data_IF_176596385447
#
_entry.id   IF_176596385447
#
_cell.length_a   1.000
_cell.length_b   1.000
_cell.length_c   1.000
_cell.angle_alpha   90.00
_cell.angle_beta   90.00
_cell.angle_gamma   90.00
#
_symmetry.space_group_name_H-M   'P 1'
#
loop_
_entity.id
_entity.type
_entity.pdbx_description
1 polymer ?
#
# COMPACT_ATOMS: atom_id res chain seq x y z
N UNK A 1 -23.32 -12.81 71.49
CA UNK A 1 -24.58 -11.48 71.43
C UNK A 1 -24.07 -10.92 70.44
N UNK A 2 -25.24 -10.79 69.65
CA UNK A 2 -25.08 -10.11 67.73
C UNK A 2 -24.64 -8.57 68.42
N UNK A 3 -23.92 -7.90 67.76
CA UNK A 3 -24.05 -6.48 67.98
C UNK A 3 -24.91 -5.56 66.91
N UNK A 4 -25.33 -6.23 66.33
CA UNK A 4 -26.40 -5.34 65.39
C UNK A 4 -27.53 -5.21 65.97
N UNK A 5 -28.21 -6.13 67.20
CA UNK A 5 -29.02 -5.92 67.29
C UNK A 5 -28.92 -4.48 68.49
N UNK A 6 -27.86 -3.82 68.63
CA UNK A 6 -28.20 -2.51 69.52
C UNK A 6 -28.19 -1.69 68.47
N UNK A 7 -27.82 -1.88 67.31
CA UNK A 7 -27.77 -0.94 66.21
C UNK A 7 -29.06 -1.18 65.64
N UNK A 8 -30.03 -1.88 65.98
CA UNK A 8 -31.55 -1.68 65.24
C UNK A 8 -32.65 -0.62 65.97
N UNK A 9 -33.20 -0.03 64.59
CA UNK A 9 -33.63 1.77 65.61
C UNK A 9 -34.64 1.53 66.24
N UNK A 10 -35.40 0.13 66.65
CA UNK A 10 -36.17 -0.30 67.66
C UNK A 10 -35.95 -0.85 69.00
N UNK A 11 -34.75 -1.11 69.25
CA UNK A 11 -33.95 -1.80 70.16
C UNK A 11 -34.51 -1.39 71.47
N UNK A 12 -35.21 -2.64 72.33
CA UNK A 12 -35.62 -2.61 73.82
C UNK A 12 -34.83 -2.97 74.41
N UNK A 13 -33.93 -2.65 75.26
CA UNK A 13 -33.54 -3.25 76.23
C UNK A 13 -33.81 -3.80 77.41
N UNK A 14 -35.28 -3.64 77.65
CA UNK A 14 -36.13 -4.54 78.53
C UNK A 14 -36.42 -5.91 77.75
N UNK A 15 -36.65 -5.97 76.73
CA UNK A 15 -37.26 -6.97 75.95
C UNK A 15 -35.73 -7.79 75.75
N UNK A 16 -34.64 -7.33 74.95
CA UNK A 16 -33.17 -7.81 75.59
C UNK A 16 -33.08 -8.35 76.74
N UNK A 17 -32.86 -7.55 77.95
CA UNK A 17 -32.31 -8.07 78.87
C UNK A 17 -33.24 -9.70 79.43
N UNK A 18 -34.61 -9.58 79.11
CA UNK A 18 -35.48 -10.57 79.58
C UNK A 18 -34.96 -11.60 78.89
N UNK A 19 -34.98 -11.88 77.39
CA UNK A 19 -34.89 -12.41 76.53
C UNK A 19 -33.21 -13.63 77.20
N UNK A 20 -32.49 -12.18 77.18
CA UNK A 20 -30.58 -12.93 77.31
C UNK A 20 -30.51 -13.51 79.05
N UNK A 21 -31.68 -13.16 79.97
CA UNK A 21 -31.92 -13.81 81.31
C UNK A 21 -32.77 -15.11 80.97
N UNK A 22 -33.76 -15.08 80.31
CA UNK A 22 -34.24 -16.27 79.85
C UNK A 22 -33.26 -17.57 79.39
N UNK A 23 -32.20 -17.29 78.94
CA UNK A 23 -31.13 -17.80 78.24
C UNK A 23 -29.85 -18.07 78.90
N UNK A 24 -30.08 -17.77 80.47
CA UNK A 24 -28.81 -17.64 81.62
C UNK A 24 -28.72 -18.56 82.46
N UNK A 25 -30.23 -19.56 82.29
CA UNK A 25 -30.77 -20.76 83.38
C UNK A 25 -30.75 -20.36 84.79
N UNK A 26 -30.92 -21.06 86.08
CA UNK A 26 -30.76 -21.34 86.91
C UNK A 26 -29.81 -20.23 87.73
N UNK A 27 -28.83 -19.14 87.43
CA UNK A 27 -27.86 -18.49 87.62
C UNK A 27 -28.64 -17.45 88.56
N UNK A 28 -28.16 -16.65 89.78
CA UNK A 28 -28.47 -15.78 90.75
C UNK A 28 -28.50 -14.27 90.03
N UNK A 29 -29.79 -13.73 90.46
CA UNK A 29 -29.73 -12.48 89.48
C UNK A 29 -28.71 -11.26 89.17
N UNK A 30 -28.05 -10.94 90.60
CA UNK A 30 -26.98 -10.57 90.70
C UNK A 30 -25.54 -10.99 89.91
N UNK A 31 -25.41 -12.06 89.57
CA UNK A 31 -23.91 -12.87 88.95
C UNK A 31 -24.51 -12.48 87.36
N UNK A 32 -25.71 -12.83 87.09
CA UNK A 32 -26.05 -12.33 85.72
C UNK A 32 -25.77 -11.09 85.25
N UNK A 33 -26.57 -10.29 86.04
CA UNK A 33 -26.09 -8.57 86.02
C UNK A 33 -24.80 -8.69 85.64
N UNK A 34 -23.65 -8.78 86.70
CA UNK A 34 -22.58 -8.40 86.94
C UNK A 34 -21.85 -8.84 85.73
N UNK A 35 -22.12 -10.23 85.28
CA UNK A 35 -21.23 -10.76 84.27
C UNK A 35 -21.57 -10.40 82.71
N UNK A 36 -23.12 -9.93 82.84
CA UNK A 36 -23.92 -9.08 81.35
C UNK A 36 -22.77 -7.51 81.27
N UNK A 37 -22.98 -7.03 82.57
CA UNK A 37 -22.41 -5.46 82.52
C UNK A 37 -20.86 -5.69 82.02
N UNK A 38 -20.48 -6.45 82.63
CA UNK A 38 -18.94 -6.88 82.46
C UNK A 38 -18.28 -7.49 81.01
N UNK A 39 -19.19 -8.28 80.46
CA UNK A 39 -19.05 -8.14 78.70
C UNK A 39 -19.33 -7.20 77.73
N UNK A 40 -20.29 -6.69 78.43
CA UNK A 40 -20.76 -5.53 77.58
C UNK A 40 -19.43 -4.02 77.62
N UNK A 41 -18.95 -3.91 79.03
CA UNK A 41 -17.95 -2.77 79.22
C UNK A 41 -16.76 -3.31 78.30
N UNK A 42 -16.45 -5.07 78.28
CA UNK A 42 -15.35 -5.28 77.59
C UNK A 42 -15.84 -5.39 75.93
N UNK A 43 -16.79 -5.30 75.49
CA UNK A 43 -17.34 -5.20 74.10
C UNK A 43 -17.30 -3.50 73.46
N UNK A 44 -17.57 -2.87 74.60
CA UNK A 44 -17.40 -1.36 74.55
C UNK A 44 -15.83 -0.60 74.25
N UNK A 45 -14.94 -1.08 75.31
CA UNK A 45 -13.62 -1.36 74.99
C UNK A 45 -13.37 -2.08 73.52
N UNK A 46 -13.62 -2.47 73.33
CA UNK A 46 -12.89 -3.47 71.61
C UNK A 46 -13.59 -2.77 71.06
N UNK A 47 -14.63 -2.02 70.71
CA UNK A 47 -15.37 -1.26 69.83
C UNK A 47 -14.21 -0.31 69.75
N UNK A 48 -14.37 0.47 70.86
CA UNK A 48 -13.71 2.08 71.10
C UNK A 48 -12.06 1.92 70.33
N UNK A 49 -11.30 0.58 70.42
CA UNK A 49 -9.81 -0.19 69.97
C UNK A 49 -10.11 -0.07 68.34
N UNK A 50 -11.05 -0.93 67.86
CA UNK A 50 -11.12 -0.96 66.74
C UNK A 50 -11.80 0.52 65.93
N UNK A 51 -12.39 0.97 66.28
CA UNK A 51 -12.75 2.53 65.70
C UNK A 51 -11.65 3.32 65.72
N UNK A 52 -10.90 3.43 67.27
CA UNK A 52 -9.51 4.29 66.97
C UNK A 52 -8.64 4.01 66.16
N UNK A 53 -8.43 2.43 65.96
CA UNK A 53 -7.13 1.97 65.13
C UNK A 53 -7.49 2.41 63.51
N UNK A 54 -9.11 1.96 63.02
CA UNK A 54 -9.63 2.18 61.72
C UNK A 54 -9.11 3.74 61.80
N UNK A 55 -9.64 4.79 62.41
CA UNK A 55 -9.60 5.95 62.18
C UNK A 55 -8.14 6.32 62.11
N UNK A 56 -7.21 5.98 62.62
CA UNK A 56 -5.62 6.56 62.80
C UNK A 56 -5.38 5.51 61.31
N UNK A 57 -5.79 4.68 61.21
CA UNK A 57 -5.48 4.16 59.54
C UNK A 57 -5.97 5.01 58.64
N UNK A 58 -7.36 5.65 58.42
CA UNK A 58 -7.98 6.57 57.51
C UNK A 58 -7.17 7.71 57.82
N UNK A 59 -6.65 8.46 58.81
CA UNK A 59 -6.18 9.61 58.88
C UNK A 59 -4.85 9.29 58.45
N UNK A 60 -3.92 8.63 58.64
CA UNK A 60 -2.62 8.34 58.05
C UNK A 60 -2.43 7.81 56.75
N UNK A 61 -3.28 7.30 55.95
CA UNK A 61 -3.29 6.98 54.48
C UNK A 61 -3.96 8.20 53.87
N UNK A 62 -4.84 8.97 53.97
CA UNK A 62 -5.88 9.19 53.33
C UNK A 62 -5.37 10.63 52.65
N UNK A 63 -4.18 11.29 52.96
CA UNK A 63 -2.53 12.39 52.33
C UNK A 63 -2.63 11.45 51.32
N UNK A 64 -1.60 10.35 51.35
CA UNK A 64 -1.22 9.54 50.42
C UNK A 64 -2.41 9.48 49.07
N UNK A 65 -3.18 8.72 49.67
CA UNK A 65 -4.15 8.74 48.44
C UNK A 65 -4.51 9.93 47.92
N UNK A 66 -4.72 11.02 48.37
CA UNK A 66 -5.01 12.34 47.77
C UNK A 66 -4.08 12.71 47.07
N UNK A 67 -2.72 12.37 47.28
CA UNK A 67 -1.04 12.94 46.32
C UNK A 67 -1.73 12.09 45.15
N UNK A 68 -1.81 11.01 45.58
CA UNK A 68 -2.15 9.68 44.16
C UNK A 68 -2.73 9.98 43.37
N UNK A 69 -4.35 10.41 43.90
CA UNK A 69 -4.88 10.87 42.99
C UNK A 69 -4.91 12.38 42.52
N UNK A 70 -3.77 13.15 42.76
CA UNK A 70 -3.65 14.23 42.30
C UNK A 70 -2.59 14.48 41.00
N UNK A 71 -2.17 13.01 41.64
CA UNK A 71 -0.47 12.63 40.58
C UNK A 71 -1.06 12.24 39.18
N UNK A 72 -2.38 11.02 39.56
CA UNK A 72 -2.84 10.81 38.25
C UNK A 72 -4.36 11.61 37.75
N UNK A 73 -4.19 12.47 38.06
CA UNK A 73 -5.02 13.43 37.59
C UNK A 73 -4.41 14.30 36.28
N UNK A 74 -2.75 15.08 37.19
CA UNK A 74 -2.00 15.29 36.22
C UNK A 74 -1.19 14.87 35.06
N UNK A 75 -0.89 13.32 35.70
CA UNK A 75 -1.07 12.28 33.99
C UNK A 75 -1.93 12.22 33.37
N UNK A 76 -2.93 11.90 33.42
CA UNK A 76 -4.00 12.34 32.78
C UNK A 76 -4.14 13.18 31.82
N UNK A 77 -4.05 14.60 32.76
CA UNK A 77 -4.34 15.93 31.78
C UNK A 77 -2.83 15.78 30.55
N UNK A 78 -1.85 15.49 31.22
CA UNK A 78 -0.25 15.18 30.26
C UNK A 78 -0.75 14.67 29.12
N UNK A 79 -1.24 12.93 29.42
CA UNK A 79 -1.50 11.98 28.29
C UNK A 79 -2.86 12.13 27.32
N UNK A 80 -3.78 13.37 28.14
CA UNK A 80 -4.20 14.00 26.70
C UNK A 80 -3.85 15.21 25.57
N UNK A 81 -3.22 15.49 26.32
CA UNK A 81 -2.23 16.80 25.31
C UNK A 81 -1.44 16.29 24.67
N UNK A 82 -0.70 14.94 25.34
CA UNK A 82 0.43 14.18 24.01
C UNK A 82 -0.55 13.56 23.25
N UNK A 83 -1.51 13.11 23.14
CA UNK A 83 -2.76 12.21 22.18
C UNK A 83 -2.62 13.66 21.40
N UNK A 84 -3.28 14.87 21.63
CA UNK A 84 -4.24 15.78 20.43
C UNK A 84 -2.88 16.19 20.10
N UNK A 85 -1.87 16.38 20.50
CA UNK A 85 -0.67 16.81 19.27
C UNK A 85 -0.22 15.43 18.66
N UNK A 86 -0.48 14.19 18.86
CA UNK A 86 -0.37 12.98 18.32
C UNK A 86 -0.76 13.01 16.97
N UNK A 87 -1.94 13.57 17.38
CA UNK A 87 -3.45 13.25 16.19
C UNK A 87 -2.94 14.16 15.11
N UNK A 88 -2.19 15.38 15.64
CA UNK A 88 -2.49 16.52 14.45
C UNK A 88 -1.14 16.75 14.00
N UNK A 89 -0.29 15.80 14.52
CA UNK A 89 1.08 15.01 13.32
C UNK A 89 0.90 14.07 12.88
N UNK A 90 -0.11 13.22 12.81
CA UNK A 90 -0.70 12.01 12.32
C UNK A 90 -1.22 12.83 11.06
N UNK A 91 -2.36 13.75 11.14
CA UNK A 91 -3.08 14.52 9.99
C UNK A 91 -2.02 15.20 9.39
N UNK A 92 -1.02 15.69 9.97
CA UNK A 92 0.58 16.45 9.23
C UNK A 92 0.86 15.28 7.71
N UNK A 93 1.30 14.36 8.63
CA UNK A 93 1.43 13.65 7.93
C UNK A 93 0.94 12.23 6.91
N UNK A 94 -0.36 12.75 7.01
CA UNK A 94 -1.16 11.71 6.31
C UNK A 94 -1.59 12.73 4.83
N UNK A 95 -1.12 14.64 5.21
CA UNK A 95 -1.32 15.47 4.40
C UNK A 95 -0.48 15.77 3.31
N UNK A 96 1.15 15.62 4.45
CA UNK A 96 2.52 15.70 3.72
C UNK A 96 2.39 14.56 2.41
N UNK A 97 2.21 13.10 2.92
CA UNK A 97 2.40 12.30 1.97
C UNK A 97 1.06 11.69 1.31
N UNK A 98 0.11 12.18 1.25
CA UNK A 98 -1.13 12.94 0.39
C UNK A 98 0.07 13.23 -1.17
N UNK A 99 0.55 14.51 -0.45
CA UNK A 99 0.94 15.60 -1.78
C UNK A 99 2.03 14.75 -2.12
N UNK A 100 2.70 14.19 -1.42
CA UNK A 100 3.98 13.51 -2.04
C UNK A 100 3.50 12.29 -3.12
N UNK A 101 2.37 11.94 -2.97
CA UNK A 101 1.84 10.08 -3.54
C UNK A 101 1.20 11.43 -4.91
N UNK A 102 0.87 12.17 -4.80
CA UNK A 102 0.61 13.37 -6.11
C UNK A 102 1.48 13.90 -6.42
N UNK A 103 2.57 14.55 -6.41
CA UNK A 103 4.04 14.27 -6.95
C UNK A 103 4.50 13.43 -7.58
N UNK A 104 4.71 12.51 -6.91
CA UNK A 104 5.10 10.75 -7.59
C UNK A 104 4.21 10.44 -8.49
N UNK A 105 3.13 10.40 -8.69
CA UNK A 105 2.01 10.30 -9.49
C UNK A 105 2.51 11.41 -11.06
N UNK A 106 2.07 12.33 -10.88
CA UNK A 106 2.66 13.46 -12.36
C UNK A 106 4.07 13.32 -12.37
N UNK A 107 5.16 13.14 -11.71
CA UNK A 107 6.63 13.03 -12.02
C UNK A 107 5.98 11.61 -12.81
N UNK A 108 5.89 10.24 -12.66
CA UNK A 108 5.59 8.94 -13.36
C UNK A 108 4.87 9.26 -14.65
N UNK A 109 3.79 9.88 -14.94
CA UNK A 109 3.09 10.38 -15.82
C UNK A 109 3.64 11.49 -17.12
N UNK A 110 4.50 11.88 -16.64
CA UNK A 110 5.61 13.14 -17.13
C UNK A 110 7.15 12.21 -17.52
N UNK A 111 7.20 11.13 -17.01
CA UNK A 111 8.44 10.00 -17.09
C UNK A 111 7.87 9.05 -18.53
N UNK A 112 6.57 8.82 -18.36
CA UNK A 112 6.21 7.90 -19.25
C UNK A 112 6.21 8.58 -20.51
N UNK A 113 5.03 9.76 -20.49
CA UNK A 113 5.09 10.58 -21.86
C UNK A 113 6.50 10.66 -22.12
N UNK A 114 7.67 11.21 -21.49
CA UNK A 114 8.99 10.93 -21.94
C UNK A 114 9.77 10.18 -22.82
N UNK A 115 9.13 8.73 -22.03
CA UNK A 115 9.64 7.86 -22.53
C UNK A 115 9.12 7.29 -23.96
N UNK A 116 7.69 7.66 -24.12
CA UNK A 116 6.79 7.03 -25.12
C UNK A 116 7.58 8.29 -26.42
N UNK A 117 7.96 9.78 -25.93
CA UNK A 117 8.39 10.86 -26.85
C UNK A 117 9.90 10.14 -27.51
N UNK A 118 11.08 9.71 -26.43
CA UNK A 118 11.69 8.68 -26.55
C UNK A 118 12.37 7.75 -27.66
N UNK A 119 11.35 7.26 -27.62
CA UNK A 119 10.91 6.10 -28.17
C UNK A 119 10.47 6.21 -29.80
N UNK A 120 9.45 7.10 -30.05
CA UNK A 120 8.98 8.04 -31.14
C UNK A 120 10.11 8.44 -32.05
N UNK A 121 10.85 9.24 -31.50
CA UNK A 121 12.15 9.81 -31.80
C UNK A 121 12.87 9.14 -32.14
N UNK A 122 13.41 7.89 -31.85
CA UNK A 122 14.07 7.08 -31.92
C UNK A 122 13.85 6.00 -33.46
N UNK A 123 12.23 5.61 -33.49
CA UNK A 123 11.90 5.32 -34.61
C UNK A 123 11.58 6.15 -35.55
N UNK A 124 11.78 7.40 -35.43
CA UNK A 124 11.82 8.26 -35.97
C UNK A 124 13.04 9.05 -37.26
N UNK A 125 14.25 8.35 -36.34
CA UNK A 125 15.34 8.63 -36.42
C UNK A 125 15.96 7.15 -37.56
N UNK A 126 15.50 6.29 -36.95
CA UNK A 126 15.45 5.01 -37.86
C UNK A 126 14.72 4.51 -38.85
N UNK A 127 13.60 5.50 -39.51
CA UNK A 127 12.74 5.11 -39.99
C UNK A 127 13.69 6.59 -41.20
N UNK A 128 14.72 7.46 -41.09
CA UNK A 128 14.96 8.23 -41.49
C UNK A 128 16.22 8.13 -42.53
N UNK A 129 17.12 6.98 -41.47
CA UNK A 129 17.89 6.47 -41.44
C UNK A 129 17.92 5.31 -43.00
N UNK A 130 16.76 4.95 -42.56
CA UNK A 130 16.36 3.45 -43.93
C UNK A 130 15.71 4.01 -45.11
N UNK A 131 15.53 5.22 -45.42
CA UNK A 131 14.46 5.56 -45.66
C UNK A 131 15.53 6.15 -47.03
N UNK A 132 17.22 7.26 -46.23
CA UNK A 132 18.31 7.69 -46.87
C UNK A 132 19.13 6.47 -48.01
N UNK A 133 18.85 5.42 -47.27
CA UNK A 133 19.46 3.98 -47.77
C UNK A 133 19.26 3.44 -48.36
N UNK A 134 17.77 3.28 -48.89
CA UNK A 134 17.19 2.74 -49.88
C UNK A 134 17.29 3.72 -50.83
N UNK A 135 17.13 4.85 -50.66
CA UNK A 135 17.24 6.11 -51.85
C UNK A 135 18.65 5.51 -52.81
N UNK A 136 19.88 5.69 -51.93
CA UNK A 136 21.09 5.77 -52.30
C UNK A 136 21.14 4.11 -52.91
N UNK A 137 20.69 3.29 -52.33
CA UNK A 137 20.41 1.92 -53.76
C UNK A 137 19.67 2.23 -54.80
N UNK A 138 18.67 3.23 -54.89
CA UNK A 138 17.94 3.14 -55.82
C UNK A 138 18.98 4.15 -56.74
N UNK A 139 19.51 5.18 -55.82
CA UNK A 139 20.27 6.18 -57.02
C UNK A 139 21.56 5.14 -57.81
N UNK A 140 22.08 4.14 -57.26
CA UNK A 140 23.34 3.28 -57.08
C UNK A 140 22.73 2.21 -58.10
N UNK A 141 21.94 1.86 -58.28
CA UNK A 141 20.88 0.52 -58.85
C UNK A 141 20.83 -0.29 -58.27
N UNK A 142 19.72 -1.09 -58.54
CA UNK A 142 19.47 -2.22 -57.93
C UNK A 142 20.51 -3.12 -58.09
N UNK A 143 20.37 -4.00 -56.98
CA UNK A 143 21.98 -4.84 -57.11
C UNK A 143 20.98 -6.11 -57.50
N UNK A 144 21.53 -6.90 -58.35
CA UNK A 144 20.98 -8.36 -58.76
C UNK A 144 21.91 -9.44 -58.70
N UNK A 145 23.23 -9.18 -57.72
CA UNK A 145 23.60 -9.84 -56.59
C UNK A 145 22.33 -10.58 -55.38
N UNK A 146 22.39 -12.22 -55.23
CA UNK A 146 21.16 -12.87 -54.24
C UNK A 146 21.13 -12.27 -53.01
N UNK A 147 22.66 -11.84 -52.75
CA UNK A 147 22.72 -11.46 -50.96
C UNK A 147 22.01 -9.86 -50.90
N UNK A 148 22.86 -9.43 -51.74
CA UNK A 148 22.26 -7.76 -51.09
C UNK A 148 20.92 -6.85 -52.03
N UNK A 149 20.33 -8.33 -52.57
CA UNK A 149 19.00 -8.71 -52.62
C UNK A 149 18.03 -8.41 -51.69
N UNK A 150 18.23 -9.62 -51.18
CA UNK A 150 18.40 -10.17 -49.23
C UNK A 150 18.22 -8.51 -48.83
N UNK A 151 19.34 -8.32 -48.42
CA UNK A 151 19.36 -7.25 -47.60
C UNK A 151 18.71 -5.82 -47.73
N UNK A 152 18.54 -6.15 -48.78
CA UNK A 152 17.23 -4.76 -49.50
C UNK A 152 15.84 -5.32 -49.01
N UNK A 153 15.38 -6.34 -49.16
CA UNK A 153 14.27 -6.80 -48.93
C UNK A 153 14.38 -6.36 -47.33
N UNK A 154 15.19 -6.79 -46.75
CA UNK A 154 15.40 -6.72 -45.02
C UNK A 154 15.45 -5.51 -44.43
N UNK A 155 15.48 -4.42 -44.75
CA UNK A 155 15.64 -2.81 -44.44
C UNK A 155 13.94 -2.56 -45.09
N UNK A 156 13.73 -2.87 -46.06
CA UNK A 156 12.27 -2.56 -46.76
C UNK A 156 11.17 -3.34 -45.41
N UNK A 157 11.68 -4.33 -45.16
CA UNK A 157 10.68 -5.05 -43.83
C UNK A 157 11.23 -4.24 -42.67
N UNK A 158 12.28 -3.88 -42.41
CA UNK A 158 12.55 -2.90 -40.98
C UNK A 158 12.05 -1.81 -41.28
N UNK A 159 11.54 -0.88 -42.40
CA UNK A 159 11.45 -0.16 -42.39
C UNK A 159 9.84 -0.01 -42.35
N UNK A 160 9.16 -0.99 -42.83
CA UNK A 160 7.50 -1.67 -42.82
C UNK A 160 7.28 -1.97 -41.48
N UNK A 161 8.23 -2.44 -40.62
CA UNK A 161 7.49 -2.43 -39.41
C UNK A 161 8.18 -1.17 -38.29
N UNK A 162 9.10 -0.32 -38.56
CA UNK A 162 9.11 0.86 -37.97
C UNK A 162 7.48 2.17 -38.03
N UNK A 163 7.18 1.68 -39.48
CA UNK A 163 5.61 2.55 -39.61
C UNK A 163 4.79 2.23 -39.13
N UNK A 164 4.76 0.64 -38.88
CA UNK A 164 3.70 0.18 -37.83
C UNK A 164 3.64 0.83 -36.30
N UNK A 165 4.81 0.84 -35.44
CA UNK A 165 4.90 1.18 -34.25
C UNK A 165 4.98 3.04 -34.46
N UNK A 166 5.27 3.49 -35.47
CA UNK A 166 5.19 4.83 -35.65
C UNK A 166 3.17 5.59 -36.12
N UNK A 167 2.77 4.39 -35.71
CA UNK A 167 1.48 4.55 -36.43
C UNK A 167 0.40 5.98 -35.47
N UNK A 168 1.01 6.12 -34.06
CA UNK A 168 0.46 7.04 -33.50
C UNK A 168 1.10 8.17 -33.77
N UNK A 169 1.92 8.62 -34.55
CA UNK A 169 3.01 10.17 -35.17
C UNK A 169 2.04 10.85 -35.77
N UNK A 170 1.88 12.22 -35.82
CA UNK A 170 1.47 13.15 -36.30
C UNK A 170 1.76 13.20 -37.88
N UNK A 171 3.33 12.44 -37.93
CA UNK A 171 3.68 12.32 -39.60
C UNK A 171 3.34 11.29 -40.12
N UNK A 172 2.75 10.54 -39.74
CA UNK A 172 2.49 8.70 -40.23
C UNK A 172 1.66 8.85 -41.59
N UNK A 173 0.62 9.17 -42.28
CA UNK A 173 0.28 9.61 -43.36
C UNK A 173 1.40 10.09 -44.55
N UNK A 174 1.90 11.06 -43.95
CA UNK A 174 2.95 11.40 -44.67
C UNK A 174 4.46 10.46 -45.04
N UNK A 175 5.04 9.91 -43.58
CA UNK A 175 5.81 8.42 -43.84
C UNK A 175 5.25 7.45 -44.94
N UNK A 176 4.13 6.88 -44.63
CA UNK A 176 3.14 5.93 -45.42
C UNK A 176 3.34 6.64 -46.80
N UNK A 177 2.97 7.30 -47.17
CA UNK A 177 3.01 7.99 -49.11
C UNK A 177 4.51 7.40 -49.51
N UNK A 178 5.21 8.28 -48.55
CA UNK A 178 6.75 8.12 -49.01
C UNK A 178 7.25 6.20 -49.27
N UNK A 179 6.70 5.91 -48.35
CA UNK A 179 6.97 3.83 -48.18
C UNK A 179 6.36 3.79 -49.81
N UNK A 180 5.36 4.05 -50.23
CA UNK A 180 4.43 3.40 -51.31
C UNK A 180 5.73 4.09 -52.63
N UNK A 181 5.69 5.41 -52.33
CA UNK A 181 6.41 5.70 -53.41
C UNK A 181 7.90 5.12 -53.59
N UNK A 182 8.42 4.79 -52.48
CA UNK A 182 9.89 3.96 -51.84
C UNK A 182 9.62 2.73 -53.10
N UNK A 183 8.35 2.14 -52.56
CA UNK A 183 7.90 0.39 -53.16
C UNK A 183 7.89 0.79 -54.56
N UNK A 184 7.24 1.77 -55.47
CA UNK A 184 6.93 1.62 -56.58
C UNK A 184 7.95 1.92 -57.49
N UNK A 185 9.20 2.60 -57.08
CA UNK A 185 10.78 2.87 -57.66
C UNK A 185 11.21 1.86 -57.61
N UNK A 186 11.35 0.74 -56.15
CA UNK A 186 11.78 0.05 -56.38
C UNK A 186 11.36 -1.65 -57.22
N UNK A 187 9.97 -1.89 -57.43
CA UNK A 187 9.90 -2.16 -58.19
C UNK A 187 9.98 -1.93 -59.77
N UNK A 188 9.97 -0.73 -60.42
CA UNK A 188 10.35 -0.21 -61.41
C UNK A 188 11.50 -0.27 -61.81
N UNK A 189 12.32 -0.54 -60.89
CA UNK A 189 13.97 -0.38 -60.63
C UNK A 189 14.54 -2.25 -60.75
N UNK A 190 13.57 -3.07 -60.38
CA UNK A 190 13.65 -4.69 -60.32
C UNK A 190 13.11 -5.60 -61.45
N UNK A 191 11.85 -4.79 -62.21
CA UNK A 191 11.21 -4.82 -63.44
C UNK A 191 12.50 -4.96 -64.46
N UNK A 192 13.13 -4.51 -64.72
CA UNK A 192 13.86 -4.84 -66.05
C UNK A 192 15.08 -5.79 -65.75
N UNK A 193 16.22 -5.71 -65.02
CA UNK A 193 17.04 -6.68 -64.89
C UNK A 193 16.22 -8.13 -64.21
N UNK A 194 15.06 -8.49 -63.68
CA UNK A 194 14.32 -9.78 -63.25
C UNK A 194 13.53 -10.22 -64.86
N UNK A 195 13.23 -9.17 -65.99
CA UNK A 195 12.71 -9.59 -67.13
C UNK A 195 14.27 -10.09 -67.94
N UNK A 196 15.28 -9.29 -68.25
CA UNK A 196 16.31 -9.65 -68.36
C UNK A 196 17.14 -10.68 -68.11
N UNK A 197 17.16 -11.54 -66.53
CA UNK A 197 17.57 -13.09 -66.35
C UNK A 197 16.47 -13.95 -66.64
N UNK A 198 15.23 -13.57 -66.71
CA UNK A 198 14.31 -14.76 -67.29
C UNK A 198 14.43 -14.51 -68.70
N UNK A 199 14.52 -13.63 -69.90
CA UNK A 199 14.59 -13.70 -71.12
C UNK A 199 15.81 -14.95 -71.54
N UNK A 200 16.97 -13.95 -70.56
CA UNK A 200 18.83 -14.84 -70.72
C UNK A 200 18.43 -16.66 -70.04
N UNK A 201 17.26 -16.60 -69.12
CA UNK A 201 17.05 -17.88 -69.02
C UNK A 201 16.21 -18.97 -70.01
N UNK A 202 15.63 -18.09 -70.54
CA UNK A 202 14.75 -18.84 -71.84
C UNK A 202 15.19 -19.02 -72.98
N UNK A 203 16.68 -18.32 -73.45
CA UNK A 203 17.29 -18.68 -74.48
C UNK A 203 18.49 -19.30 -74.23
N UNK A 204 18.81 -19.57 -72.46
CA UNK A 204 19.70 -20.99 -72.67
C UNK A 204 18.82 -22.13 -72.47
N UNK A 205 17.54 -22.06 -72.62
CA UNK A 205 16.57 -22.97 -72.61
C UNK A 205 16.18 -23.85 -74.36
N UNK A 206 17.28 -23.24 -75.29
CA UNK A 206 16.96 -23.44 -76.78
C UNK A 206 18.16 -25.08 -76.78
N UNK A 207 17.42 -26.36 -77.37
CA UNK A 207 18.56 -27.55 -77.11
C UNK A 207 19.39 -27.94 -77.70
N UNK A 208 20.04 -28.00 -77.47
CA UNK A 208 21.17 -29.08 -78.19
C UNK A 208 20.42 -30.44 -78.78
N UNK A 209 20.07 -30.68 -80.08
CA UNK A 209 20.06 -31.80 -80.87
C UNK A 209 19.29 -31.89 -82.14
N UNK A 210 20.56 -32.08 -82.88
CA UNK A 210 20.66 -33.23 -84.49
C UNK A 210 20.75 -32.28 -84.95
N UNK A 211 22.17 -32.49 -86.30
CA UNK A 211 22.37 -32.43 -87.20
C UNK A 211 23.06 -33.48 -87.43
N UNK A 212 22.53 -34.51 -87.97
CA UNK A 212 23.23 -35.82 -88.87
C UNK A 212 23.57 -35.01 -89.96
N UNK A 213 24.62 -35.51 -90.64
CA UNK A 213 25.06 -35.41 -91.96
C UNK A 213 25.91 -36.22 -92.48
N UNK A 214 25.64 -37.26 -93.13
CA UNK A 214 26.30 -37.97 -93.53
C UNK A 214 26.82 -37.37 -95.38
N UNK A 215 28.14 -37.55 -94.84
CA UNK A 215 28.97 -37.91 -96.84
C UNK A 215 30.59 -38.40 -96.00
#
# INVERSE_FOLDING_TARGET
MDIKTFAEENFDPKKWINKAWSASGNQEKEIFVTNTVTRLQLYMKQLSNSLDETTTQIVNSAPRLFQDASSLQLEGALLQQKLLTLEQQVQGVEQQTGQSIESLQRIDRLKSRLENAASALREADKWTALATSLEDILETGVPTSGEKLAELSEQVAAMTASLDVLSDAPDYDHKKIQLETLFNRLEAAISPPLIDALTQMDAGMVPYKFVKNYS
#
